data_IF_303602144308
#
_entry.id   IF_303602144308
#
_cell.length_a   1.000
_cell.length_b   1.000
_cell.length_c   1.000
_cell.angle_alpha   90.00
_cell.angle_beta   90.00
_cell.angle_gamma   90.00
#
_symmetry.space_group_name_H-M   'P 1'
#
loop_
_entity.id
_entity.type
_entity.pdbx_description
1 polymer ?
#
# COMPACT_ATOMS: atom_id res chain seq x y z
N UNK A 1 36.54 -4.28 23.85
CA UNK A 1 35.21 -4.73 24.63
C UNK A 1 34.03 -4.98 23.76
N UNK A 2 34.10 -5.76 22.70
CA UNK A 2 33.47 -6.70 21.70
C UNK A 2 31.75 -6.82 22.27
N UNK A 3 30.78 -6.50 22.04
CA UNK A 3 29.36 -6.95 22.52
C UNK A 3 29.29 -8.18 21.35
N UNK A 4 29.36 -9.33 22.13
CA UNK A 4 28.59 -10.35 21.18
C UNK A 4 27.40 -10.40 20.93
N UNK A 5 26.76 -10.46 19.36
CA UNK A 5 25.49 -10.30 19.36
C UNK A 5 25.02 -11.70 18.54
N UNK A 6 24.11 -12.44 19.37
CA UNK A 6 24.44 -14.02 18.82
C UNK A 6 22.93 -14.02 17.37
N UNK A 7 23.70 -14.47 15.94
CA UNK A 7 22.69 -15.21 15.24
C UNK A 7 21.38 -15.79 14.99
N UNK A 8 20.38 -14.96 14.62
CA UNK A 8 18.83 -15.89 14.69
C UNK A 8 18.91 -16.95 14.57
N UNK A 9 20.30 -18.11 14.14
CA UNK A 9 20.22 -19.55 14.13
C UNK A 9 20.68 -19.96 15.30
N UNK A 10 21.14 -19.40 16.05
CA UNK A 10 21.59 -20.22 17.29
C UNK A 10 20.55 -20.10 18.59
N UNK A 11 19.63 -19.25 18.34
CA UNK A 11 18.48 -19.16 19.22
C UNK A 11 17.27 -20.38 19.98
N UNK A 12 17.73 -21.04 18.53
CA UNK A 12 16.41 -22.42 18.04
C UNK A 12 17.50 -23.76 18.82
N UNK A 13 18.50 -23.87 19.41
CA UNK A 13 18.97 -24.85 20.07
C UNK A 13 19.18 -25.19 20.97
N UNK A 14 18.64 -24.43 22.00
CA UNK A 14 18.78 -24.73 23.95
C UNK A 14 17.36 -24.66 24.15
N UNK A 15 16.40 -25.20 23.86
CA UNK A 15 14.97 -26.26 24.47
C UNK A 15 14.32 -27.73 24.61
N UNK A 16 15.85 -28.35 24.67
CA UNK A 16 15.14 -29.97 24.64
C UNK A 16 16.23 -30.22 25.81
N UNK A 17 15.98 -30.96 27.03
CA UNK A 17 16.08 -31.46 28.14
C UNK A 17 15.94 -30.91 29.48
N UNK A 18 14.96 -31.46 29.88
CA UNK A 18 14.93 -31.95 31.32
C UNK A 18 13.42 -31.82 31.97
N UNK A 19 12.80 -33.14 31.56
CA UNK A 19 11.64 -33.53 32.22
C UNK A 19 11.86 -34.18 33.66
N UNK A 20 10.90 -34.03 34.73
CA UNK A 20 10.70 -34.72 35.81
C UNK A 20 9.29 -34.87 36.12
N UNK A 21 8.39 -35.10 36.39
CA UNK A 21 7.20 -35.10 36.48
C UNK A 21 6.55 -34.26 37.69
N UNK A 22 5.04 -34.12 37.73
CA UNK A 22 4.56 -33.85 38.93
C UNK A 22 3.15 -33.71 38.28
N UNK A 23 2.21 -34.29 38.82
CA UNK A 23 1.07 -34.20 38.49
C UNK A 23 -0.30 -33.42 38.50
N UNK A 24 -0.21 -32.46 37.91
CA UNK A 24 -1.13 -31.34 38.13
C UNK A 24 -2.68 -31.67 37.28
N UNK A 25 -3.68 -31.99 38.06
CA UNK A 25 -5.13 -32.42 38.24
C UNK A 25 -5.22 -30.92 37.56
N UNK A 26 -6.25 -31.15 36.49
CA UNK A 26 -6.53 -30.28 35.16
C UNK A 26 -8.04 -30.08 35.68
N UNK A 27 -8.48 -28.94 36.15
CA UNK A 27 -9.63 -28.41 36.60
C UNK A 27 -9.84 -27.73 35.15
N UNK A 28 -10.88 -28.34 34.38
CA UNK A 28 -11.22 -28.21 32.89
C UNK A 28 -11.86 -26.67 33.17
N UNK A 29 -11.67 -25.82 33.21
CA UNK A 29 -12.15 -24.23 33.05
C UNK A 29 -12.48 -23.87 31.48
N UNK A 30 -13.50 -24.30 30.83
CA UNK A 30 -14.11 -23.64 29.51
C UNK A 30 -14.27 -22.28 29.39
N UNK A 31 -13.22 -21.14 29.29
CA UNK A 31 -13.49 -20.42 29.05
C UNK A 31 -14.07 -20.39 27.61
N UNK A 32 -15.03 -20.11 27.54
CA UNK A 32 -16.33 -19.59 26.76
C UNK A 32 -15.47 -18.49 26.37
N UNK A 33 -14.63 -18.66 25.05
CA UNK A 33 -14.74 -17.89 23.91
C UNK A 33 -15.93 -16.77 23.70
N UNK A 34 -16.13 -16.05 24.53
CA UNK A 34 -17.18 -14.78 23.69
C UNK A 34 -17.42 -14.70 22.50
N UNK A 35 -18.25 -15.25 22.18
CA UNK A 35 -18.72 -14.74 20.68
C UNK A 35 -18.51 -13.40 20.29
N UNK A 36 -17.70 -12.86 19.56
CA UNK A 36 -18.11 -11.57 19.21
C UNK A 36 -19.55 -11.52 18.56
N UNK A 37 -20.61 -9.81 18.85
CA UNK A 37 -21.36 -9.86 18.44
C UNK A 37 -21.24 -10.58 16.51
N UNK A 38 -21.59 -11.29 16.01
CA UNK A 38 -21.89 -10.86 14.58
C UNK A 38 -22.30 -9.58 14.17
N UNK A 39 -21.32 -8.74 13.57
CA UNK A 39 -21.64 -7.62 12.93
C UNK A 39 -23.08 -7.58 11.80
N UNK A 40 -23.87 -8.04 12.06
CA UNK A 40 -25.35 -8.01 11.33
C UNK A 40 -25.47 -6.83 10.65
N UNK A 41 -24.64 -5.83 9.89
CA UNK A 41 -25.19 -4.85 9.46
C UNK A 41 -23.99 -4.64 8.06
N UNK A 42 -25.15 -5.26 6.80
CA UNK A 42 -24.48 -5.01 5.59
C UNK A 42 -24.63 -3.44 4.89
N UNK A 43 -23.77 -2.96 5.51
CA UNK A 43 -23.22 -1.36 5.01
C UNK A 43 -22.86 -2.15 3.59
N UNK A 44 -23.56 -1.54 2.53
CA UNK A 44 -23.76 -1.36 0.86
C UNK A 44 -22.40 -1.24 0.95
N UNK A 45 -22.02 -2.37 -0.21
CA UNK A 45 -20.80 -2.12 -0.53
C UNK A 45 -20.54 -0.49 -1.15
N UNK A 46 -19.43 0.44 -0.97
CA UNK A 46 -19.52 1.42 -2.06
C UNK A 46 -19.40 1.74 -3.35
N UNK A 47 -20.55 2.22 -3.80
CA UNK A 47 -20.59 2.22 -5.37
C UNK A 47 -19.82 3.53 -5.85
N UNK A 48 -19.77 4.36 -5.52
CA UNK A 48 -18.75 5.81 -5.89
C UNK A 48 -17.93 6.29 -5.12
N UNK A 49 -17.11 6.49 -6.53
CA UNK A 49 -15.45 6.66 -6.13
C UNK A 49 -15.35 7.78 -4.82
N UNK A 50 -16.04 8.44 -4.55
CA UNK A 50 -16.20 8.87 -3.56
C UNK A 50 -16.80 8.86 -2.11
N UNK A 51 -17.67 7.45 -2.50
CA UNK A 51 -17.52 6.68 -1.09
C UNK A 51 -16.84 5.81 -0.69
N UNK A 52 -16.01 5.14 -1.78
CA UNK A 52 -14.55 4.35 -1.47
C UNK A 52 -13.45 5.45 -1.11
N UNK A 53 -13.40 6.68 -1.62
CA UNK A 53 -12.25 7.45 -1.15
C UNK A 53 -12.53 7.80 0.41
N UNK A 54 -13.72 8.28 0.57
CA UNK A 54 -13.88 8.17 2.04
C UNK A 54 -13.84 6.88 3.10
N UNK A 55 -14.20 5.86 2.77
CA UNK A 55 -13.99 4.13 3.41
C UNK A 55 -12.51 4.30 3.46
N UNK A 56 -11.55 4.32 2.46
CA UNK A 56 -10.24 4.24 2.77
C UNK A 56 -9.35 5.57 3.46
N UNK A 57 -9.65 6.53 3.18
CA UNK A 57 -9.54 7.82 4.31
C UNK A 57 -9.70 7.51 5.98
N UNK A 58 -10.96 6.77 6.12
CA UNK A 58 -11.63 6.39 7.34
C UNK A 58 -10.76 5.15 8.03
N UNK A 59 -10.57 4.30 7.09
CA UNK A 59 -9.47 3.13 7.07
C UNK A 59 -8.32 4.22 7.65
N UNK A 60 -7.67 4.80 6.88
CA UNK A 60 -6.48 5.30 7.65
C UNK A 60 -6.49 6.69 8.57
N UNK A 61 -7.68 7.36 9.32
CA UNK A 61 -7.83 7.56 10.27
C UNK A 61 -7.45 6.43 11.73
N UNK A 62 -8.39 5.39 11.54
CA UNK A 62 -8.26 4.60 12.54
C UNK A 62 -6.94 3.45 12.62
N UNK A 63 -6.13 3.66 11.40
CA UNK A 63 -4.44 3.42 11.42
C UNK A 63 -4.21 4.13 12.05
N UNK A 64 -4.18 5.19 12.33
CA UNK A 64 -3.45 6.74 12.56
C UNK A 64 -3.81 6.50 14.14
N UNK A 65 -4.88 6.18 14.72
CA UNK A 65 -5.44 6.12 15.93
C UNK A 65 -5.07 4.70 16.61
N UNK A 66 -4.65 3.91 16.05
CA UNK A 66 -4.30 2.51 16.30
C UNK A 66 -5.62 1.96 16.57
N UNK A 67 -6.58 2.21 16.25
CA UNK A 67 -7.89 1.46 16.47
C UNK A 67 -8.08 0.70 15.08
N UNK A 68 -7.37 -0.18 14.70
CA UNK A 68 -7.79 -0.94 14.04
C UNK A 68 -8.53 -1.92 13.87
N UNK A 69 -9.61 -1.65 12.48
CA UNK A 69 -10.71 -3.13 13.04
C UNK A 69 -10.24 -4.87 12.65
N UNK A 70 -9.77 -4.89 11.61
CA UNK A 70 -8.70 -6.26 10.75
C UNK A 70 -10.29 -6.37 10.15
N UNK A 71 -10.97 -6.17 9.14
CA UNK A 71 -11.72 -6.27 8.72
C UNK A 71 -11.14 -7.53 7.78
N UNK A 72 -12.43 -8.37 7.14
CA UNK A 72 -12.13 -9.59 6.48
C UNK A 72 -10.91 -10.59 6.21
N UNK A 73 -10.50 -11.03 7.77
CA UNK A 73 -9.53 -12.17 7.87
C UNK A 73 -10.04 -13.44 8.66
N UNK A 74 -11.23 -13.32 8.77
CA UNK A 74 -12.04 -14.91 9.09
C UNK A 74 -11.89 -15.71 8.01
N UNK A 75 -11.48 -17.19 8.20
CA UNK A 75 -11.34 -17.95 7.59
C UNK A 75 -13.10 -17.81 6.36
N UNK A 76 -14.21 -18.31 7.25
CA UNK A 76 -15.90 -18.01 6.60
C UNK A 76 -15.38 -16.98 5.11
N UNK A 77 -14.97 -15.79 5.65
CA UNK A 77 -14.82 -15.02 4.36
C UNK A 77 -13.53 -15.02 3.39
N UNK A 78 -12.40 -15.88 3.83
CA UNK A 78 -11.87 -16.42 3.12
C UNK A 78 -12.30 -17.58 1.90
N UNK A 79 -13.44 -18.44 2.09
CA UNK A 79 -13.80 -19.15 1.92
C UNK A 79 -14.88 -18.66 0.73
N UNK A 80 -15.46 -17.32 1.19
CA UNK A 80 -16.06 -16.76 -0.15
C UNK A 80 -15.31 -16.07 -1.62
N UNK A 81 -14.33 -15.83 -1.05
CA UNK A 81 -13.25 -14.94 -2.23
C UNK A 81 -13.07 -16.41 -3.28
N UNK A 82 -13.34 -17.40 -2.74
CA UNK A 82 -12.63 -18.92 -3.67
C UNK A 82 -12.79 -18.59 -5.10
N UNK A 83 -13.99 -17.74 -5.64
CA UNK A 83 -14.49 -18.12 -6.93
C UNK A 83 -14.11 -16.81 -7.61
N UNK A 84 -14.02 -15.86 -6.95
CA UNK A 84 -14.57 -14.43 -7.62
C UNK A 84 -14.04 -13.70 -6.45
N UNK A 85 -13.40 -12.22 -7.36
CA UNK A 85 -12.78 -10.93 -6.47
C UNK A 85 -13.85 -9.70 -6.04
N UNK A 86 -14.11 -9.07 -5.56
CA UNK A 86 -14.71 -7.57 -5.98
C UNK A 86 -13.85 -6.53 -5.47
N UNK A 87 -13.03 -6.09 -5.31
CA UNK A 87 -12.29 -4.95 -4.79
C UNK A 87 -12.41 -3.39 -4.93
N UNK A 88 -13.08 -3.31 -4.09
CA UNK A 88 -13.43 -1.56 -3.51
C UNK A 88 -12.97 -1.06 -4.44
N UNK A 89 -11.52 -0.89 -4.44
CA UNK A 89 -10.50 0.03 -4.95
C UNK A 89 -9.08 -0.42 -5.36
N UNK A 90 -8.27 0.34 -6.06
CA UNK A 90 -7.18 -0.10 -7.15
C UNK A 90 -6.17 0.60 -6.18
N UNK A 91 -4.85 0.16 -5.75
CA UNK A 91 -3.72 1.00 -4.84
C UNK A 91 -2.81 0.38 -5.99
N UNK A 92 -2.34 1.97 -7.03
CA UNK A 92 -0.96 1.58 -7.13
C UNK A 92 0.23 2.29 -6.40
N UNK A 93 0.86 1.28 -5.45
CA UNK A 93 2.26 2.11 -4.04
C UNK A 93 3.66 1.19 -4.86
N UNK A 94 4.08 1.82 -4.08
CA UNK A 94 5.55 1.59 -3.89
C UNK A 94 5.46 0.29 -3.32
N UNK A 95 6.81 -0.53 -3.85
CA UNK A 95 7.13 -2.00 -3.02
C UNK A 95 7.68 -2.02 -1.54
N UNK A 96 7.80 -0.41 -1.14
CA UNK A 96 8.47 -0.21 0.37
C UNK A 96 7.83 -1.29 1.15
N UNK A 97 8.74 -1.79 1.76
CA UNK A 97 8.27 -3.15 2.96
C UNK A 97 7.21 -2.20 4.14
N UNK A 98 8.06 -0.71 4.44
CA UNK A 98 6.82 0.16 5.42
C UNK A 98 5.51 0.54 5.21
N UNK A 99 5.06 0.26 4.00
CA UNK A 99 3.75 0.80 3.10
C UNK A 99 3.31 -0.13 2.62
N UNK A 100 2.34 -1.12 3.72
CA UNK A 100 1.52 -2.06 3.29
C UNK A 100 0.25 -1.70 3.64
N UNK A 101 -0.20 -1.62 2.00
CA UNK A 101 -1.63 -0.46 1.78
C UNK A 101 -2.41 -0.92 2.18
N UNK A 102 -3.27 -2.61 2.28
CA UNK A 102 -4.14 -2.97 3.22
C UNK A 102 -4.32 -2.39 5.12
N UNK A 103 -2.67 -2.49 5.31
CA UNK A 103 -2.53 -2.06 6.91
C UNK A 103 -3.08 -0.58 7.22
N UNK A 104 -2.66 0.00 6.02
CA UNK A 104 -2.88 1.61 5.70
C UNK A 104 -4.08 2.24 5.90
N UNK A 105 -4.96 1.10 5.23
CA UNK A 105 -5.85 1.79 4.99
C UNK A 105 -7.36 0.74 5.85
N UNK A 106 -6.79 -0.24 6.66
CA UNK A 106 -7.28 -0.93 7.50
C UNK A 106 -8.71 -1.55 6.65
N UNK A 107 -7.96 -2.42 5.68
CA UNK A 107 -8.79 -3.34 5.12
C UNK A 107 -8.18 -4.83 4.61
N UNK A 108 -9.29 -5.80 4.53
CA UNK A 108 -8.94 -6.93 4.69
C UNK A 108 -8.78 -7.71 3.17
N UNK A 109 -8.97 -9.07 3.60
CA UNK A 109 -8.83 -9.92 2.18
C UNK A 109 -10.04 -9.43 0.91
N UNK A 110 -9.30 -9.26 -0.08
CA UNK A 110 -10.26 -9.16 -1.46
C UNK A 110 -10.59 -7.64 -1.83
N UNK A 111 -10.50 -6.86 -0.38
CA UNK A 111 -10.88 -5.27 -0.44
C UNK A 111 -10.09 -4.33 -1.27
N UNK A 112 -8.51 -4.72 -1.46
CA UNK A 112 -7.83 -3.98 -2.55
C UNK A 112 -7.52 -4.76 -3.65
N UNK A 113 -7.42 -4.24 -4.90
CA UNK A 113 -6.77 -4.59 -5.63
C UNK A 113 -5.02 -4.02 -5.87
N UNK A 114 -4.17 -4.69 -5.26
CA UNK A 114 -3.06 -4.03 -5.01
C UNK A 114 -1.48 -3.91 -6.24
N UNK A 115 -1.44 -3.10 -6.62
CA UNK A 115 -0.34 -2.73 -7.45
C UNK A 115 0.68 -2.15 -7.19
N UNK A 116 2.42 -2.95 -7.14
CA UNK A 116 3.06 -2.26 -6.45
C UNK A 116 4.79 -2.77 -7.18
N UNK A 117 5.25 -1.80 -6.88
CA UNK A 117 6.28 -1.70 -7.81
C UNK A 117 7.40 -0.04 -7.26
N UNK A 118 8.66 -0.14 -7.28
CA UNK A 118 9.31 0.50 -6.57
C UNK A 118 9.11 1.92 -7.77
N UNK A 119 8.79 2.97 -6.21
CA UNK A 119 8.29 4.30 -6.91
C UNK A 119 7.36 4.65 -7.69
N UNK A 120 6.48 3.50 -7.59
CA UNK A 120 5.22 3.73 -8.09
C UNK A 120 4.66 3.97 -9.38
N UNK A 121 5.90 3.87 -10.34
CA UNK A 121 6.27 4.21 -11.60
C UNK A 121 4.85 3.26 -12.90
N UNK A 122 4.97 4.00 -13.68
CA UNK A 122 3.57 3.92 -14.80
C UNK A 122 4.39 3.10 -15.96
N UNK A 123 4.71 1.40 -16.04
CA UNK A 123 5.09 1.26 -17.14
C UNK A 123 3.65 -0.08 -18.10
N UNK A 124 3.90 -0.18 -19.04
CA UNK A 124 2.98 -1.10 -19.65
C UNK A 124 1.95 -2.16 -19.20
N UNK A 125 2.83 -3.19 -18.28
CA UNK A 125 2.00 -4.33 -17.38
C UNK A 125 1.21 -3.44 -16.01
N UNK A 126 2.10 -2.31 -15.42
CA UNK A 126 1.03 -1.72 -14.39
C UNK A 126 0.14 -0.94 -14.87
N UNK A 127 0.13 -0.43 -16.26
CA UNK A 127 -1.26 0.35 -16.93
C UNK A 127 -2.07 -0.78 -17.57
N UNK A 128 -1.92 -2.02 -17.43
CA UNK A 128 -2.42 -3.12 -18.41
C UNK A 128 -3.20 -4.11 -16.92
N UNK A 129 -2.58 -3.80 -15.52
CA UNK A 129 -2.80 -3.84 -14.46
C UNK A 129 -4.21 -3.10 -13.79
N UNK A 130 -3.87 -1.71 -14.07
CA UNK A 130 -4.54 -0.68 -13.65
C UNK A 130 -6.31 -0.73 -14.47
N UNK A 131 -5.53 -0.94 -16.05
CA UNK A 131 -7.09 -1.48 -16.71
C UNK A 131 -7.83 -2.19 -16.28
N UNK A 132 -7.05 -3.92 -16.40
CA UNK A 132 -8.05 -4.74 -15.65
C UNK A 132 -8.78 -4.83 -14.42
N UNK A 133 -8.17 -3.64 -13.59
CA UNK A 133 -9.26 -3.57 -12.02
C UNK A 133 -10.51 -2.83 -12.30
N UNK A 134 -9.93 -1.68 -13.23
CA UNK A 134 -11.22 -0.61 -13.52
C UNK A 134 -12.01 -1.43 -14.74
N UNK A 135 -12.18 -2.07 -15.71
CA UNK A 135 -12.51 -2.77 -16.75
C UNK A 135 -13.22 -4.15 -16.99
N UNK A 136 -12.46 -4.66 -15.80
CA UNK A 136 -12.95 -6.11 -15.52
C UNK A 136 -13.93 -6.54 -14.18
N UNK A 137 -12.72 -5.78 -13.05
CA UNK A 137 -13.42 -5.49 -11.87
C UNK A 137 -14.27 -4.50 -11.28
N UNK A 138 -14.73 -3.74 -12.32
CA UNK A 138 -15.29 -2.11 -11.91
C UNK A 138 -14.70 -1.36 -10.91
N UNK A 139 -13.17 -1.41 -10.21
CA UNK A 139 -12.86 -0.70 -9.47
C UNK A 139 -13.15 0.81 -9.69
N UNK A 140 -14.36 1.25 -8.93
CA UNK A 140 -14.76 2.94 -9.19
C UNK A 140 -13.48 3.85 -8.41
N UNK A 141 -12.28 3.76 -8.01
CA UNK A 141 -11.15 4.49 -7.68
C UNK A 141 -9.90 3.54 -7.87
N UNK A 142 -8.73 4.32 -8.27
CA UNK A 142 -7.28 4.40 -8.69
C UNK A 142 -6.71 5.41 -7.64
N UNK A 143 -6.18 4.70 -6.96
CA UNK A 143 -5.30 5.92 -5.82
C UNK A 143 -3.72 5.34 -5.72
N UNK A 144 -3.00 6.51 -6.90
CA UNK A 144 -1.51 6.35 -7.02
C UNK A 144 -1.01 7.09 -5.56
N UNK A 145 -0.62 5.95 -4.72
CA UNK A 145 0.02 6.47 -3.60
C UNK A 145 1.74 6.54 -3.32
N UNK A 146 2.41 7.49 -3.52
CA UNK A 146 3.61 7.74 -2.93
C UNK A 146 4.20 7.36 -1.72
N UNK A 147 5.09 7.53 -1.23
CA UNK A 147 5.36 7.61 0.42
C UNK A 147 6.65 8.45 0.62
N UNK A 148 6.60 9.23 1.62
CA UNK A 148 7.76 9.91 2.22
C UNK A 148 9.50 9.59 1.91
N UNK A 149 10.59 9.30 1.86
CA UNK A 149 11.86 8.84 1.29
C UNK A 149 11.75 7.41 0.66
N UNK A 150 10.94 8.15 0.01
CA UNK A 150 10.95 6.50 -1.51
C UNK A 150 12.54 6.70 -1.71
N UNK A 151 13.21 5.54 -1.70
CA UNK A 151 14.56 4.72 -2.40
C UNK A 151 14.41 5.28 -3.49
N UNK A 152 13.71 4.95 -4.73
CA UNK A 152 13.67 4.96 -5.75
C UNK A 152 13.45 6.52 -6.46
N UNK A 153 12.71 7.50 -6.14
CA UNK A 153 12.66 9.12 -5.58
C UNK A 153 14.45 9.34 -5.35
N UNK A 154 14.91 8.83 -4.12
CA UNK A 154 15.92 9.23 -3.63
C UNK A 154 17.09 8.75 -4.63
N UNK A 155 17.06 8.31 -5.34
CA UNK A 155 18.16 7.51 -6.38
C UNK A 155 17.91 8.12 -7.60
N UNK A 156 16.95 8.50 -7.86
CA UNK A 156 16.70 9.53 -9.57
C UNK A 156 17.32 11.05 -8.65
N UNK A 157 17.07 11.53 -7.98
CA UNK A 157 17.48 12.91 -7.41
C UNK A 157 19.13 12.91 -7.27
N UNK A 158 19.25 11.66 -6.48
CA UNK A 158 20.97 11.46 -6.26
C UNK A 158 21.85 11.59 -8.04
N UNK A 159 21.20 10.58 -8.82
CA UNK A 159 22.05 10.61 -10.24
C UNK A 159 21.51 12.25 -11.04
N UNK A 160 20.39 12.67 -10.76
CA UNK A 160 20.42 14.12 -11.23
C UNK A 160 21.19 15.24 -10.78
N UNK A 161 21.86 14.94 -9.72
CA UNK A 161 22.57 15.79 -8.86
C UNK A 161 24.25 15.28 -9.19
N UNK A 162 24.44 14.41 -9.26
CA UNK A 162 25.93 13.81 -8.97
C UNK A 162 26.25 12.90 -10.19
N UNK A 163 25.24 12.60 -11.49
CA UNK A 163 25.53 11.64 -11.82
C UNK A 163 25.71 10.57 -12.17
N UNK A 164 26.02 9.64 -12.97
CA UNK A 164 26.22 7.93 -12.42
C UNK A 164 24.86 7.90 -13.09
N UNK A 165 24.94 6.25 -13.38
CA UNK A 165 23.72 5.25 -13.55
C UNK A 165 23.74 4.29 -12.81
N UNK A 166 22.92 3.30 -12.44
CA UNK A 166 22.34 2.47 -11.51
C UNK A 166 22.43 1.02 -12.41
N UNK A 167 22.43 -0.12 -11.81
CA UNK A 167 22.40 -1.61 -12.97
C UNK A 167 20.97 -1.65 -13.89
N UNK A 168 21.29 -1.91 -14.97
CA UNK A 168 20.26 -1.56 -16.06
C UNK A 168 18.67 -1.83 -15.67
N UNK A 169 18.30 -2.29 -14.98
CA UNK A 169 16.90 -2.79 -14.34
C UNK A 169 16.19 -1.89 -12.97
N UNK A 170 17.21 -1.67 -12.55
CA UNK A 170 17.41 -0.25 -10.97
C UNK A 170 17.14 1.10 -12.13
N UNK A 171 17.68 0.77 -13.32
CA UNK A 171 17.94 2.29 -14.41
C UNK A 171 17.26 2.34 -14.77
N UNK A 172 16.27 1.03 -15.30
CA UNK A 172 14.85 1.81 -16.39
C UNK A 172 13.81 2.25 -14.77
N UNK A 173 14.00 1.85 -13.70
CA UNK A 173 13.24 2.71 -13.08
C UNK A 173 13.39 3.90 -12.78
N UNK A 174 14.74 4.36 -12.45
CA UNK A 174 15.53 5.71 -12.29
C UNK A 174 14.40 6.79 -13.52
N UNK A 175 14.85 6.01 -14.31
CA UNK A 175 14.40 6.89 -15.68
C UNK A 175 13.09 7.05 -15.90
N UNK A 176 12.12 6.53 -15.60
CA UNK A 176 10.71 6.51 -15.61
C UNK A 176 10.19 7.95 -14.48
N UNK A 177 10.99 7.94 -13.49
CA UNK A 177 10.80 8.99 -12.53
C UNK A 177 11.63 10.52 -12.91
N UNK A 178 12.45 10.24 -13.69
CA UNK A 178 13.54 11.23 -14.10
C UNK A 178 12.75 12.55 -14.60
N UNK A 179 11.47 12.28 -15.46
CA UNK A 179 10.91 13.69 -15.69
C UNK A 179 9.81 14.17 -14.96
N UNK A 180 9.14 13.66 -14.05
CA UNK A 180 8.66 14.07 -13.31
C UNK A 180 9.52 15.30 -12.08
N UNK A 181 11.04 14.76 -11.97
CA UNK A 181 11.90 15.84 -11.58
C UNK A 181 12.32 16.87 -11.75
N UNK A 182 12.15 17.33 -13.61
CA UNK A 182 12.22 18.17 -14.11
C UNK A 182 11.13 19.62 -13.76
N UNK A 183 10.49 19.58 -12.77
CA UNK A 183 9.68 20.22 -11.98
C UNK A 183 9.95 20.59 -10.36
N UNK A 184 11.21 20.24 -10.13
CA UNK A 184 11.77 20.15 -8.72
C UNK A 184 12.68 21.28 -8.50
N UNK A 185 12.78 22.52 -7.67
CA UNK A 185 13.69 23.46 -8.50
C UNK A 185 15.23 22.73 -7.55
N UNK A 186 16.04 22.69 -8.17
CA UNK A 186 17.35 22.12 -7.90
C UNK A 186 18.26 23.02 -7.00
N UNK A 187 17.98 24.04 -6.37
CA UNK A 187 18.31 24.50 -5.24
C UNK A 187 18.09 24.19 -3.89
N UNK A 188 16.43 23.50 -3.89
CA UNK A 188 16.49 22.36 -2.39
C UNK A 188 17.61 21.93 -2.16
N UNK A 189 17.42 21.61 -0.64
CA UNK A 189 18.75 20.72 -0.16
C UNK A 189 17.91 19.47 -0.88
N UNK A 190 18.85 17.89 -0.15
CA UNK A 190 18.70 17.12 -1.22
C UNK A 190 17.03 16.49 -0.79
N UNK A 191 17.35 16.39 0.62
CA UNK A 191 16.12 16.07 1.23
C UNK A 191 14.39 16.52 1.04
N UNK A 192 14.39 18.23 0.70
CA UNK A 192 13.61 18.67 0.34
C UNK A 192 13.15 18.41 -1.36
N UNK A 193 14.28 18.19 -2.50
CA UNK A 193 14.11 17.69 -3.54
C UNK A 193 13.31 16.46 -3.24
N UNK A 194 13.97 15.22 -2.80
CA UNK A 194 13.45 13.85 -2.66
C UNK A 194 12.03 13.90 -2.11
N UNK A 195 11.51 15.28 -1.11
CA UNK A 195 10.39 15.00 -0.82
C UNK A 195 9.45 16.14 -2.21
N UNK A 196 9.50 16.66 -2.60
CA UNK A 196 9.07 17.23 -3.93
C UNK A 196 8.73 16.36 -5.34
N UNK A 197 9.95 15.93 -5.47
CA UNK A 197 10.18 14.72 -5.98
C UNK A 197 8.98 13.42 -5.72
N UNK A 198 9.13 12.56 -4.95
CA UNK A 198 7.76 11.87 -4.41
C UNK A 198 6.13 12.56 -5.01
N UNK A 199 6.07 14.07 -4.85
CA UNK A 199 5.40 14.27 -4.89
C UNK A 199 4.44 14.94 -6.44
N UNK A 200 5.78 15.28 -7.14
CA UNK A 200 6.22 15.58 -8.80
C UNK A 200 5.83 13.91 -9.49
N UNK A 201 6.18 13.03 -8.97
CA UNK A 201 6.21 11.42 -9.37
C UNK A 201 5.00 10.93 -9.42
N UNK A 202 4.16 11.27 -8.02
CA UNK A 202 2.98 10.51 -8.09
C UNK A 202 1.94 11.31 -8.79
N UNK A 203 2.19 12.67 -8.74
CA UNK A 203 1.48 13.49 -10.25
C UNK A 203 1.90 13.27 -11.40
N UNK A 204 2.90 12.87 -12.04
CA UNK A 204 3.32 12.42 -13.12
C UNK A 204 2.42 10.76 -13.53
N UNK A 205 2.62 9.82 -12.60
CA UNK A 205 1.91 8.46 -12.51
C UNK A 205 0.42 8.76 -12.82
N UNK A 206 -0.33 9.82 -12.15
CA UNK A 206 -1.63 9.99 -12.07
C UNK A 206 -1.77 10.74 -13.40
N UNK A 207 -1.26 11.46 -13.69
CA UNK A 207 -0.98 12.22 -15.38
C UNK A 207 -1.24 11.09 -16.28
N UNK A 208 -0.15 9.94 -16.49
CA UNK A 208 -0.11 8.82 -17.10
C UNK A 208 -1.00 7.89 -17.23
N UNK A 209 -1.50 7.42 -16.12
CA UNK A 209 -2.92 6.57 -16.08
C UNK A 209 -4.28 7.57 -16.20
N UNK A 210 -4.66 8.56 -16.40
CA UNK A 210 -5.62 9.48 -16.66
C UNK A 210 -5.69 9.55 -17.95
N UNK A 211 -4.35 9.81 -18.70
CA UNK A 211 -4.58 9.92 -20.40
C UNK A 211 -4.63 8.20 -21.11
N UNK A 212 -4.65 6.91 -20.24
CA UNK A 212 -4.89 5.95 -21.09
C UNK A 212 -6.23 6.01 -21.58
N UNK A 213 -6.72 5.91 -22.88
CA UNK A 213 -7.89 5.88 -23.26
C UNK A 213 -9.12 5.24 -22.96
N UNK A 214 -9.11 4.18 -21.97
CA UNK A 214 -10.30 3.49 -21.43
C UNK A 214 -10.32 4.17 -20.21
N UNK A 215 -9.53 4.16 -19.73
CA UNK A 215 -9.16 5.09 -17.94
C UNK A 215 -9.68 6.66 -18.12
N UNK A 216 -9.63 7.46 -19.18
CA UNK A 216 -10.07 9.10 -19.40
C UNK A 216 -11.65 8.66 -19.66
N UNK A 217 -12.33 8.01 -20.52
CA UNK A 217 -13.70 7.79 -21.32
C UNK A 217 -14.49 7.23 -19.70
N UNK A 218 -13.39 6.50 -18.53
CA UNK A 218 -14.42 6.40 -17.24
C UNK A 218 -14.17 7.20 -16.30
N UNK A 219 -13.30 8.13 -16.57
CA UNK A 219 -12.68 9.11 -15.96
C UNK A 219 -14.36 10.93 -16.22
N UNK A 220 -14.33 10.45 -17.80
CA UNK A 220 -15.57 11.20 -18.02
C UNK A 220 -17.10 10.85 -17.68
N UNK A 221 -17.40 9.58 -17.65
CA UNK A 221 -18.14 9.03 -17.60
C UNK A 221 -18.69 9.05 -15.63
N UNK A 222 -17.71 9.74 -15.13
CA UNK A 222 -17.57 10.10 -13.67
C UNK A 222 -18.14 8.37 -12.63
N UNK A 223 -17.64 7.34 -13.92
CA UNK A 223 -17.40 5.87 -12.82
C UNK A 223 -16.31 5.66 -12.45
N UNK A 224 -15.10 6.45 -12.75
CA UNK A 224 -13.79 6.39 -11.95
C UNK A 224 -13.10 7.51 -11.82
N UNK A 225 -12.44 7.72 -10.45
CA UNK A 225 -11.49 8.92 -10.03
C UNK A 225 -10.23 8.18 -9.71
N UNK A 226 -8.82 8.68 -10.22
CA UNK A 226 -7.65 8.42 -10.03
C UNK A 226 -7.21 9.51 -9.11
N UNK A 227 -6.78 9.46 -8.09
CA UNK A 227 -6.56 10.19 -7.21
C UNK A 227 -4.85 10.45 -6.73
N UNK A 228 -4.60 11.05 -6.77
CA UNK A 228 -2.83 11.31 -6.08
C UNK A 228 -2.87 11.41 -4.39
N UNK A 229 -1.81 10.75 -4.04
CA UNK A 229 -1.62 10.13 -2.99
C UNK A 229 -0.24 10.46 -1.87
N UNK A 230 0.44 10.98 -1.15
CA UNK A 230 1.48 10.41 -0.31
C UNK A 230 1.33 9.66 1.02
N UNK A 231 1.79 8.63 1.31
CA UNK A 231 2.08 8.44 2.85
C UNK A 231 3.41 8.64 3.32
N UNK A 232 2.66 9.43 4.62
CA UNK A 232 3.56 9.94 5.71
C UNK A 232 4.17 9.09 6.38
N UNK A 233 5.46 8.31 6.57
CA UNK A 233 6.01 7.10 6.94
C UNK A 233 5.88 7.56 8.76
N UNK A 234 6.17 8.99 9.37
CA UNK A 234 5.85 9.00 10.77
C UNK A 234 5.05 9.71 11.75
N UNK A 235 4.20 10.03 10.69
CA UNK A 235 2.48 9.91 11.19
C UNK A 235 1.34 9.01 10.95
N UNK A 236 1.92 8.02 9.71
CA UNK A 236 1.19 6.88 9.29
C UNK A 236 0.18 7.66 8.41
N UNK A 237 -0.17 9.10 8.18
CA UNK A 237 -1.34 9.52 7.70
C UNK A 237 -1.07 9.42 6.52
N UNK A 238 -2.05 9.58 5.31
CA UNK A 238 -2.16 9.44 3.59
C UNK A 238 -3.06 10.87 3.59
N UNK A 239 -1.56 11.91 2.89
CA UNK A 239 -2.69 13.18 2.51
C UNK A 239 -2.40 13.18 0.64
N UNK A 240 -4.10 13.56 0.91
CA UNK A 240 -4.10 13.66 -1.06
C UNK A 240 -3.80 14.77 -1.27
N UNK A 241 -2.97 14.61 -2.85
CA UNK A 241 -2.19 15.87 -3.62
C UNK A 241 -3.40 16.58 -4.04
N UNK A 242 -3.26 18.13 -4.40
CA UNK A 242 -4.12 18.63 -5.59
C UNK A 242 -4.26 18.33 -7.18
N UNK A 243 -4.60 18.27 -8.53
CA UNK A 243 -4.37 18.07 -9.58
C UNK A 243 -4.88 19.52 -9.82
#
# INVERSE_FOLDING_TARGET
MDRFVPDRRQALRLLVGAGVGAGIVLTNSSRAFGSQPAHSGSVAAPQTPDEVLRLLMAGNERFVEKKLRHPHESEAWQNTLTKEQHPVATILGCSDSRVATEIVFDQGLGDLFVIRVAGNVVDHDVSGSVEYSVLHLHTPLVMVLGHEGCGAVTAAVQERLNGGKDVKEIQSLIDQIEPALASVDRKLSVEDQVRAGVEANVLQSTTILSALPELAKSIQAKTLKIIPAVYELQTGRVRLLKV
#
